data_IF_481598637217
#
_entry.id   IF_481598637217
#
_cell.length_a   1.000
_cell.length_b   1.000
_cell.length_c   1.000
_cell.angle_alpha   90.00
_cell.angle_beta   90.00
_cell.angle_gamma   90.00
#
_symmetry.space_group_name_H-M   'P 1'
#
loop_
_entity.id
_entity.type
_entity.pdbx_description
1 polymer ?
#
# COMPACT_ATOMS: atom_id res chain seq x y z
N UNK A 1 -27.82 -12.05 13.57
CA UNK A 1 -26.56 -12.93 13.07
C UNK A 1 -26.90 -13.88 14.60
N UNK A 2 -26.34 -14.94 14.21
CA UNK A 2 -26.40 -16.17 14.87
C UNK A 2 -25.33 -16.27 15.29
N UNK A 3 -25.18 -16.56 16.53
CA UNK A 3 -23.33 -16.25 18.01
C UNK A 3 -22.40 -16.99 16.96
N UNK A 4 -22.86 -18.49 16.10
CA UNK A 4 -22.44 -19.62 15.76
C UNK A 4 -21.30 -19.41 14.78
N UNK A 5 -20.96 -18.50 14.09
CA UNK A 5 -19.86 -18.30 13.16
C UNK A 5 -18.35 -17.52 13.74
N UNK A 6 -18.12 -17.10 14.96
CA UNK A 6 -16.78 -16.55 15.53
C UNK A 6 -16.57 -18.05 16.94
N UNK A 7 -17.57 -18.84 16.57
CA UNK A 7 -17.34 -19.92 17.63
C UNK A 7 -16.28 -21.33 17.15
N UNK A 8 -14.93 -21.07 18.56
CA UNK A 8 -13.96 -21.80 17.72
C UNK A 8 -13.83 -23.60 17.52
N UNK A 9 -14.81 -23.65 18.07
CA UNK A 9 -15.25 -25.18 18.61
C UNK A 9 -15.70 -25.69 17.54
N UNK A 10 -17.05 -24.83 17.00
CA UNK A 10 -18.08 -24.94 15.66
C UNK A 10 -17.28 -25.38 14.91
N UNK A 11 -16.17 -24.32 14.39
CA UNK A 11 -15.42 -24.08 13.44
C UNK A 11 -14.26 -25.09 12.44
N UNK A 12 -14.09 -25.69 14.10
CA UNK A 12 -12.79 -26.90 14.16
C UNK A 12 -13.84 -28.17 13.94
N UNK A 13 -15.18 -28.00 14.06
CA UNK A 13 -15.81 -29.68 13.85
C UNK A 13 -16.37 -29.18 12.47
N UNK A 14 -16.47 -27.94 11.88
CA UNK A 14 -16.71 -27.82 10.40
C UNK A 14 -15.33 -27.99 9.59
N UNK A 15 -14.11 -27.74 10.36
CA UNK A 15 -13.07 -28.03 9.07
C UNK A 15 -13.13 -29.82 9.33
N UNK A 16 -13.33 -30.31 10.30
CA UNK A 16 -13.28 -31.33 10.20
C UNK A 16 -14.16 -32.97 9.55
N UNK A 17 -15.64 -31.91 9.56
CA UNK A 17 -17.01 -32.89 8.61
C UNK A 17 -16.91 -32.09 7.08
N UNK A 18 -16.49 -30.85 7.13
CA UNK A 18 -16.82 -30.18 5.47
C UNK A 18 -16.26 -30.65 4.38
N UNK A 19 -16.44 -30.66 3.64
CA UNK A 19 -15.47 -30.53 2.19
C UNK A 19 -15.29 -28.72 1.78
N UNK A 20 -14.28 -28.54 1.37
CA UNK A 20 -14.41 -27.44 1.02
C UNK A 20 -13.25 -26.93 -0.21
N UNK A 21 -13.79 -25.82 -1.35
CA UNK A 21 -12.88 -26.49 -2.17
C UNK A 21 -11.62 -25.32 -2.41
N UNK A 22 -11.45 -24.58 -1.15
CA UNK A 22 -10.27 -23.86 -1.15
C UNK A 22 -9.62 -23.57 0.75
N UNK A 23 -8.54 -23.90 0.82
CA UNK A 23 -8.10 -24.24 2.19
C UNK A 23 -6.76 -23.32 2.14
N UNK A 24 -6.75 -21.81 3.20
CA UNK A 24 -5.42 -20.91 3.24
C UNK A 24 -5.16 -21.17 4.54
N UNK A 25 -3.84 -20.87 4.12
CA UNK A 25 -2.80 -21.24 5.06
C UNK A 25 -2.00 -20.16 5.90
N UNK A 26 -2.77 -19.50 6.68
CA UNK A 26 -1.94 -18.12 7.19
C UNK A 26 -3.04 -16.82 6.93
N UNK A 27 -3.58 -16.20 7.52
CA UNK A 27 -4.04 -15.05 7.72
C UNK A 27 -3.70 -13.48 7.53
N UNK A 28 -2.65 -13.50 7.35
CA UNK A 28 -1.82 -12.20 6.53
C UNK A 28 -2.29 -11.69 5.63
N UNK A 29 -2.10 -10.17 5.24
CA UNK A 29 -2.90 -9.57 4.12
C UNK A 29 -2.93 -10.31 2.70
N UNK A 30 -2.59 -11.08 2.41
CA UNK A 30 -2.48 -12.32 0.98
C UNK A 30 -3.47 -13.07 1.29
N UNK A 31 -3.37 -13.81 2.79
CA UNK A 31 -4.01 -15.14 2.72
C UNK A 31 -5.93 -14.44 3.27
N UNK A 32 -6.07 -13.51 3.50
CA UNK A 32 -7.07 -12.65 3.75
C UNK A 32 -7.49 -11.88 2.53
N UNK A 33 -6.72 -11.73 1.18
CA UNK A 33 -7.58 -11.46 0.31
C UNK A 33 -7.38 -12.28 -0.97
N UNK A 34 -6.78 -13.57 -0.66
CA UNK A 34 -7.09 -15.17 -1.41
C UNK A 34 -8.51 -15.34 -1.13
N UNK A 35 -8.87 -15.03 0.66
CA UNK A 35 -9.99 -15.49 1.23
C UNK A 35 -10.98 -14.51 0.91
N UNK A 36 -11.41 -13.44 0.84
CA UNK A 36 -12.22 -12.67 0.12
C UNK A 36 -12.65 -12.79 -1.00
N UNK A 37 -11.46 -13.45 -2.35
CA UNK A 37 -11.68 -13.26 -3.54
C UNK A 37 -12.64 -14.49 -3.78
N UNK A 38 -12.13 -15.81 -3.12
CA UNK A 38 -12.47 -17.36 -3.22
C UNK A 38 -14.16 -17.08 -2.63
N UNK A 39 -14.32 -16.15 -1.61
CA UNK A 39 -15.60 -16.81 -1.17
C UNK A 39 -16.83 -15.61 -2.09
N UNK A 40 -15.98 -14.37 -2.61
CA UNK A 40 -16.73 -13.68 -3.33
C UNK A 40 -17.23 -14.22 -4.91
N UNK A 41 -16.61 -15.46 -5.13
CA UNK A 41 -16.55 -15.96 -6.34
C UNK A 41 -17.80 -17.22 -5.81
N UNK A 42 -18.31 -17.87 -4.63
CA UNK A 42 -19.00 -18.27 -3.97
C UNK A 42 -19.00 -19.49 -3.79
N UNK A 43 -16.87 -20.01 -3.78
CA UNK A 43 -16.34 -21.08 -3.05
C UNK A 43 -16.58 -21.10 -1.70
N UNK A 44 -16.40 -22.42 -1.31
CA UNK A 44 -16.45 -23.00 0.13
C UNK A 44 -14.99 -22.43 0.63
N UNK A 45 -14.81 -22.07 1.22
CA UNK A 45 -13.42 -21.28 1.66
C UNK A 45 -13.56 -21.44 3.20
N UNK A 46 -12.47 -21.72 3.75
CA UNK A 46 -11.42 -22.07 4.98
C UNK A 46 -10.41 -21.64 4.86
N UNK A 47 -10.11 -20.72 5.96
CA UNK A 47 -8.87 -20.30 6.26
C UNK A 47 -8.20 -20.06 7.67
N UNK A 48 -7.08 -20.33 7.77
CA UNK A 48 -6.45 -21.04 9.09
C UNK A 48 -5.19 -19.86 9.53
N UNK A 49 -5.30 -19.30 10.15
CA UNK A 49 -4.84 -19.19 11.14
C UNK A 49 -4.14 -19.84 12.51
N UNK A 50 -1.87 -19.53 12.88
CA UNK A 50 -1.67 -20.21 14.16
C UNK A 50 -1.89 -19.00 15.27
N UNK A 51 -1.73 -17.83 14.79
CA UNK A 51 -1.96 -16.75 16.44
C UNK A 51 -3.22 -16.08 16.04
N UNK A 52 -3.18 -15.23 15.31
CA UNK A 52 -3.93 -13.67 15.10
C UNK A 52 -3.67 -13.42 13.91
N UNK A 53 -4.73 -12.72 13.21
CA UNK A 53 -5.01 -12.16 11.76
C UNK A 53 -4.11 -10.93 11.98
N UNK A 54 -3.30 -11.15 10.87
CA UNK A 54 -2.19 -9.98 10.45
C UNK A 54 -1.21 -9.91 11.31
N UNK A 55 -0.53 -11.19 12.48
CA UNK A 55 0.06 -11.01 13.73
C UNK A 55 1.79 -10.76 12.98
N UNK A 56 1.77 -11.38 11.77
CA UNK A 56 2.90 -11.58 11.04
C UNK A 56 3.40 -10.52 10.46
N UNK A 57 4.18 -10.06 9.20
CA UNK A 57 4.66 -9.30 8.53
C UNK A 57 4.00 -8.13 7.62
N UNK A 58 2.10 -8.77 8.12
CA UNK A 58 1.09 -7.67 7.02
C UNK A 58 1.16 -6.15 8.55
N UNK A 59 1.64 -6.85 9.95
CA UNK A 59 1.64 -5.28 10.44
C UNK A 59 2.97 -5.08 10.98
N UNK A 60 3.98 -5.95 11.00
CA UNK A 60 5.33 -5.28 10.99
C UNK A 60 5.93 -5.33 9.84
N UNK A 61 5.28 -4.08 9.27
CA UNK A 61 5.44 -3.34 7.71
C UNK A 61 5.74 -1.74 8.19
N UNK A 62 5.57 -0.82 7.37
CA UNK A 62 6.02 0.25 7.09
C UNK A 62 4.07 0.97 6.76
N UNK A 63 3.48 0.36 6.82
CA UNK A 63 1.85 0.36 6.60
C UNK A 63 1.62 1.36 5.28
N UNK A 64 2.92 1.78 4.66
CA UNK A 64 2.79 2.47 3.82
C UNK A 64 2.35 1.75 2.32
N UNK A 65 1.05 1.95 1.47
CA UNK A 65 0.86 1.84 0.49
C UNK A 65 1.48 2.40 -1.15
N UNK A 66 1.67 2.18 -1.49
CA UNK A 66 2.89 3.12 -2.56
C UNK A 66 2.88 2.37 -4.20
N UNK A 67 3.56 3.10 -4.84
CA UNK A 67 3.32 2.38 -6.27
C UNK A 67 5.01 1.83 -6.67
N UNK A 68 5.61 2.16 -5.73
CA UNK A 68 7.26 2.14 -5.70
C UNK A 68 8.05 2.80 -6.47
N UNK A 69 8.36 4.39 -6.54
CA UNK A 69 9.02 5.25 -7.38
C UNK A 69 10.42 4.65 -7.76
N UNK A 70 11.01 3.55 -6.88
CA UNK A 70 12.26 2.70 -7.17
C UNK A 70 11.72 2.02 -8.60
N UNK A 71 10.75 0.88 -8.51
CA UNK A 71 10.53 0.73 -9.98
C UNK A 71 10.25 1.16 -11.37
N UNK A 72 9.97 2.19 -11.12
CA UNK A 72 9.66 3.61 -12.46
C UNK A 72 11.35 3.64 -12.83
N UNK A 73 12.44 3.59 -11.95
CA UNK A 73 13.86 3.83 -12.37
C UNK A 73 14.09 2.58 -12.82
N UNK A 74 14.04 1.57 -12.66
CA UNK A 74 14.24 0.02 -13.20
C UNK A 74 13.49 0.15 -14.63
N UNK A 75 12.31 0.90 -15.23
CA UNK A 75 11.79 0.90 -16.55
C UNK A 75 10.80 -0.75 -16.13
N UNK A 76 9.94 -0.28 -15.05
CA UNK A 76 8.86 -1.23 -14.47
C UNK A 76 7.67 -0.67 -14.49
N UNK A 77 7.39 0.08 -15.74
CA UNK A 77 6.38 0.92 -15.67
C UNK A 77 4.97 -0.22 -15.37
N UNK A 78 5.00 -0.87 -16.16
CA UNK A 78 3.49 -1.59 -15.73
C UNK A 78 3.42 -1.90 -14.03
N UNK A 79 4.55 -2.58 -13.21
CA UNK A 79 4.20 -2.57 -11.78
C UNK A 79 3.83 -1.57 -11.10
N UNK A 80 4.65 -0.07 -11.75
CA UNK A 80 3.96 0.68 -10.95
C UNK A 80 2.48 1.20 -11.22
N UNK A 81 1.64 1.17 -12.65
CA UNK A 81 0.89 1.60 -12.82
C UNK A 81 -0.05 0.45 -12.06
N UNK A 82 -0.26 -0.95 -12.00
CA UNK A 82 -0.91 -2.23 -11.30
C UNK A 82 -0.84 -2.04 -10.00
N UNK A 83 0.25 -1.57 -9.04
CA UNK A 83 0.41 -0.84 -7.85
C UNK A 83 -0.37 0.50 -7.21
N UNK A 84 -0.27 1.22 -7.94
CA UNK A 84 -0.63 2.40 -7.88
C UNK A 84 -2.58 2.78 -8.29
N UNK A 85 -3.16 1.76 -9.32
CA UNK A 85 -4.34 1.39 -9.08
C UNK A 85 -5.11 0.23 -8.24
N UNK A 86 -4.47 -0.32 -7.16
CA UNK A 86 -4.82 -1.33 -6.19
C UNK A 86 -4.53 -0.51 -5.13
N UNK A 87 -3.51 0.66 -5.04
CA UNK A 87 -3.89 1.71 -4.34
C UNK A 87 -4.93 2.69 -3.95
N UNK A 88 -5.63 2.98 -5.27
CA UNK A 88 -6.56 3.30 -5.64
C UNK A 88 -7.87 2.39 -4.84
N UNK A 89 -7.74 1.49 -5.45
CA UNK A 89 -8.91 0.34 -4.85
C UNK A 89 -9.24 0.45 -2.76
N UNK A 90 -7.85 0.45 -2.47
CA UNK A 90 -7.97 0.68 -1.25
C UNK A 90 -8.32 1.51 -0.59
N UNK A 91 -8.34 3.05 -1.35
CA UNK A 91 -8.27 4.43 -0.30
C UNK A 91 -10.33 4.21 -1.10
N UNK A 92 -11.01 3.59 -1.91
CA UNK A 92 -12.27 3.46 -2.49
C UNK A 92 -13.16 2.43 -1.29
N UNK A 93 -12.22 1.41 -1.12
CA UNK A 93 -12.87 0.23 -0.32
C UNK A 93 -12.72 0.34 1.37
N UNK A 94 -11.51 1.14 1.76
CA UNK A 94 -11.63 1.16 3.06
C UNK A 94 -11.17 2.95 3.64
N UNK A 95 -11.65 4.12 2.96
CA UNK A 95 -11.76 5.60 3.00
C UNK A 95 -11.33 5.38 4.71
N UNK A 96 -11.70 5.14 5.94
CA UNK A 96 -11.67 5.00 6.91
C UNK A 96 -10.26 4.79 7.53
N UNK A 97 -9.71 3.57 6.71
CA UNK A 97 -8.39 2.99 7.66
C UNK A 97 -7.02 3.51 6.44
N UNK A 98 -7.36 4.01 4.78
CA UNK A 98 -6.77 4.38 4.22
C UNK A 98 -6.29 5.83 3.46
N UNK A 99 -5.78 7.03 4.23
CA UNK A 99 -5.42 8.18 4.18
C UNK A 99 -4.22 8.61 3.18
N UNK A 100 -4.12 9.64 2.62
CA UNK A 100 -3.04 10.06 1.74
C UNK A 100 -2.05 10.54 3.03
N UNK A 101 -1.08 9.96 2.60
CA UNK A 101 0.25 10.50 3.72
C UNK A 101 1.17 11.85 2.40
N UNK A 102 1.50 13.07 2.85
CA UNK A 102 2.31 13.61 1.76
C UNK A 102 3.65 13.29 2.43
N UNK A 103 4.55 13.26 1.76
CA UNK A 103 6.03 13.28 1.97
C UNK A 103 7.01 14.65 1.52
N UNK A 104 7.59 15.11 2.06
CA UNK A 104 8.22 16.09 1.96
C UNK A 104 9.97 15.61 1.60
N UNK A 105 10.30 15.78 0.10
CA UNK A 105 11.93 15.46 -0.58
C UNK A 105 12.38 16.65 -0.68
N UNK A 106 13.51 16.50 0.33
CA UNK A 106 14.69 17.96 0.07
C UNK A 106 15.48 17.77 -0.64
N UNK A 107 15.76 18.40 -1.72
CA UNK A 107 16.66 18.44 -2.94
C UNK A 107 17.32 19.51 -2.90
N UNK A 108 18.98 18.93 -2.42
CA UNK A 108 19.90 19.85 -1.85
C UNK A 108 21.02 19.95 -2.95
N UNK A 109 20.65 20.75 -3.95
CA UNK A 109 21.56 20.84 -5.09
C UNK A 109 22.47 21.90 -5.07
N UNK A 110 22.70 23.11 -4.10
CA UNK A 110 23.74 23.80 -3.76
C UNK A 110 24.29 23.50 -2.68
N UNK A 111 25.87 22.54 -2.78
CA UNK A 111 26.88 22.18 -1.99
C UNK A 111 26.62 20.81 -1.33
N UNK A 112 25.21 20.12 -2.16
CA UNK A 112 24.50 18.75 -1.71
C UNK A 112 24.74 18.06 -2.11
N UNK A 113 24.21 16.71 -1.62
CA UNK A 113 24.68 15.61 -2.66
C UNK A 113 23.69 14.95 -3.62
N UNK A 114 22.93 15.80 -4.43
CA UNK A 114 22.29 15.74 -5.39
C UNK A 114 22.33 17.01 -6.60
N UNK A 115 23.48 16.18 -7.62
CA UNK A 115 23.70 17.30 -8.46
C UNK A 115 22.47 17.70 -9.60
N UNK A 116 22.20 19.00 -10.33
CA UNK A 116 21.11 19.43 -11.13
C UNK A 116 20.96 18.68 -12.00
N UNK A 117 21.66 17.62 -12.34
CA UNK A 117 21.14 16.46 -13.70
C UNK A 117 20.24 15.85 -13.26
N UNK A 118 20.48 14.99 -11.35
CA UNK A 118 19.96 14.28 -10.72
C UNK A 118 18.57 15.01 -10.26
N UNK A 119 18.33 16.16 -9.69
CA UNK A 119 17.51 16.40 -9.29
C UNK A 119 16.41 17.10 -10.77
N UNK A 120 16.92 16.87 -11.97
CA UNK A 120 15.72 17.02 -13.03
C UNK A 120 15.67 15.54 -13.75
N UNK A 121 16.37 14.77 -13.02
CA UNK A 121 15.98 13.67 -13.39
C UNK A 121 14.55 12.45 -12.41
N UNK A 122 15.00 13.21 -11.18
CA UNK A 122 13.79 13.30 -10.21
C UNK A 122 12.35 13.58 -10.40
N UNK A 123 12.83 14.67 -10.90
CA UNK A 123 11.44 15.95 -11.62
C UNK A 123 10.79 14.75 -12.43
N UNK A 124 12.22 14.63 -13.45
CA UNK A 124 10.76 14.23 -14.44
C UNK A 124 10.15 12.66 -14.47
N UNK A 125 10.89 11.90 -13.44
CA UNK A 125 10.61 10.69 -12.88
C UNK A 125 9.10 10.92 -11.82
N UNK A 126 9.05 12.01 -11.23
CA UNK A 126 8.06 12.53 -10.68
C UNK A 126 6.55 13.21 -11.35
N UNK A 127 6.83 13.61 -12.57
CA UNK A 127 5.83 13.51 -13.58
C UNK A 127 5.13 12.72 -13.83
N UNK A 128 6.31 11.96 -14.60
CA UNK A 128 5.97 10.35 -15.25
C UNK A 128 4.83 9.77 -13.80
N UNK A 129 4.92 9.72 -12.69
CA UNK A 129 4.58 8.63 -11.67
C UNK A 129 2.70 9.62 -11.06
N UNK A 130 2.95 11.25 -11.74
CA UNK A 130 1.66 11.37 -11.48
C UNK A 130 0.47 11.15 -12.47
N UNK A 131 1.04 11.25 -14.15
CA UNK A 131 0.63 10.92 -15.38
C UNK A 131 0.39 9.48 -15.16
N UNK A 132 0.93 8.29 -14.75
CA UNK A 132 0.64 7.26 -14.78
C UNK A 132 -0.28 7.19 -13.32
N UNK A 133 -0.55 7.72 -12.24
CA UNK A 133 -1.29 7.52 -10.80
C UNK A 133 -1.70 8.55 -10.21
N UNK A 134 -1.18 9.69 -10.46
CA UNK A 134 -1.34 10.90 -9.46
C UNK A 134 -2.86 11.32 -9.80
N UNK A 135 -3.09 11.73 -11.51
CA UNK A 135 -4.48 12.06 -11.74
C UNK A 135 -5.64 11.36 -10.84
N UNK A 136 -5.54 9.84 -10.77
CA UNK A 136 -6.52 9.17 -10.31
C UNK A 136 -6.75 9.69 -8.48
N UNK A 137 -5.86 10.13 -8.26
CA UNK A 137 -6.20 9.91 -6.72
C UNK A 137 -6.13 11.89 -6.33
N UNK A 138 -6.26 12.57 -7.40
CA UNK A 138 -6.79 13.86 -8.04
C UNK A 138 -5.64 14.53 -6.79
N UNK A 139 -4.59 14.56 -6.46
CA UNK A 139 -3.24 15.09 -6.12
C UNK A 139 -2.16 14.90 -7.02
N UNK A 140 -1.51 16.29 -7.30
CA UNK A 140 0.05 15.92 -8.21
C UNK A 140 0.87 16.30 -7.39
N UNK A 141 2.22 16.49 -7.27
CA UNK A 141 3.47 17.02 -6.71
C UNK A 141 3.25 18.32 -7.05
N UNK A 142 3.73 18.56 -5.66
CA UNK A 142 4.40 20.23 -5.88
C UNK A 142 5.56 20.55 -5.72
N UNK A 143 6.37 21.43 -6.29
CA UNK A 143 7.61 21.73 -5.92
C UNK A 143 7.09 23.14 -5.25
N UNK A 144 8.00 22.80 -3.87
CA UNK A 144 8.16 23.94 -3.05
C UNK A 144 9.93 24.85 -3.37
N UNK A 145 9.08 26.18 -2.85
CA UNK A 145 10.49 26.97 -2.50
C UNK A 145 10.98 26.72 -0.87
N UNK A 146 12.46 27.00 -1.12
CA UNK A 146 13.43 26.84 0.25
C UNK A 146 12.12 27.01 1.25
N UNK A 147 11.32 28.62 1.07
CA UNK A 147 10.85 29.06 2.39
C UNK A 147 9.55 28.17 3.04
N UNK A 148 8.93 28.24 1.54
CA UNK A 148 7.66 26.99 2.11
C UNK A 148 8.05 25.69 2.31
N UNK A 149 9.40 25.08 1.82
CA UNK A 149 9.79 24.41 2.72
C UNK A 149 9.87 24.21 4.01
N UNK A 150 10.71 25.22 4.32
CA UNK A 150 11.16 25.09 5.83
C UNK A 150 9.97 25.67 6.67
N UNK A 151 8.51 26.12 5.85
CA UNK A 151 7.61 26.43 6.95
C UNK A 151 6.49 24.95 7.15
N UNK A 152 6.93 24.20 6.39
CA UNK A 152 6.63 22.64 6.19
C UNK A 152 7.64 21.82 7.34
N UNK A 153 8.85 21.86 7.36
CA UNK A 153 9.66 21.36 8.04
C UNK A 153 10.40 21.90 9.08
N UNK A 154 10.30 22.90 10.39
CA UNK A 154 11.20 23.85 10.51
C UNK A 154 12.48 23.36 11.27
N UNK A 155 12.40 22.33 11.68
CA UNK A 155 13.73 21.73 11.65
C UNK A 155 15.00 21.07 10.90
N UNK A 156 14.52 21.31 9.58
CA UNK A 156 15.08 21.28 8.39
C UNK A 156 16.40 22.65 8.28
N UNK A 157 17.95 22.51 8.38
CA UNK A 157 18.53 23.35 8.17
C UNK A 157 18.62 23.84 7.05
N UNK A 158 18.72 25.45 7.39
CA UNK A 158 18.42 26.43 6.41
C UNK A 158 19.38 26.60 5.27
N UNK A 159 21.15 25.93 6.33
CA UNK A 159 22.07 26.50 4.91
C UNK A 159 22.21 25.73 3.79
#
# INVERSE_FOLDING_TARGET
MTPDHFDRSVMRQRLANEQFDVVIVGGGITGLGVALDAASRGLRTALIERYDFASGTSSKSSKLVHGGLRYLQQGEVRLVYEALYERQRLIRNAPHLVSLLPFLLPILTKDGLVSRKIARALGSALWMYDITGGARIGKIHRRLRKQKALAHMPTMRSQ
#
